data_IF_196343683370
#
_entry.id   IF_196343683370
#
_cell.length_a   1.000
_cell.length_b   1.000
_cell.length_c   1.000
_cell.angle_alpha   90.00
_cell.angle_beta   90.00
_cell.angle_gamma   90.00
#
_symmetry.space_group_name_H-M   'P 1'
#
loop_
_entity.id
_entity.type
_entity.pdbx_description
1 polymer ?
#
# COMPACT_ATOMS: atom_id res chain seq x y z
N UNK A 1 68.07 24.26 -0.07
CA UNK A 1 67.49 23.24 -0.05
C UNK A 1 67.61 22.10 1.06
N UNK A 2 66.23 22.58 2.26
CA UNK A 2 65.82 22.30 3.24
C UNK A 2 64.57 22.29 2.99
N UNK A 3 63.26 21.53 2.56
CA UNK A 3 62.01 21.67 2.43
C UNK A 3 61.58 20.68 1.88
N UNK A 4 61.71 19.49 2.37
CA UNK A 4 61.40 18.12 0.91
C UNK A 4 60.83 17.12 2.21
N UNK A 5 61.25 16.90 3.14
CA UNK A 5 61.54 15.73 4.45
C UNK A 5 60.37 15.71 5.17
N UNK A 6 59.36 16.65 5.19
CA UNK A 6 57.97 17.02 6.66
C UNK A 6 56.93 16.61 5.88
N UNK A 7 57.17 16.81 4.98
CA UNK A 7 55.75 16.56 3.86
C UNK A 7 55.12 14.65 3.50
N UNK A 8 56.25 13.91 3.16
CA UNK A 8 56.01 12.61 2.90
C UNK A 8 55.77 11.85 4.28
N UNK A 9 56.17 12.13 5.18
CA UNK A 9 56.30 11.28 6.72
C UNK A 9 54.08 11.81 7.39
N UNK A 10 53.53 12.68 7.27
CA UNK A 10 52.10 13.10 7.34
C UNK A 10 51.62 12.29 6.37
N UNK A 11 51.53 12.18 5.28
CA UNK A 11 50.94 11.87 4.15
C UNK A 11 50.87 10.32 4.29
N UNK A 12 51.95 9.40 4.74
CA UNK A 12 52.01 8.08 5.04
C UNK A 12 51.69 7.60 6.49
N UNK A 13 51.35 8.54 7.19
CA UNK A 13 50.53 8.23 8.66
C UNK A 13 48.84 8.39 8.58
N UNK A 14 48.50 9.32 7.39
CA UNK A 14 46.52 9.31 7.36
C UNK A 14 46.37 8.21 6.41
N UNK A 15 47.29 7.53 5.73
CA UNK A 15 46.88 6.41 4.86
C UNK A 15 46.87 5.31 5.00
N UNK A 16 48.02 5.29 6.31
CA UNK A 16 47.57 4.07 7.12
C UNK A 16 46.35 3.82 7.81
N UNK A 17 46.05 4.90 8.80
CA UNK A 17 44.99 5.09 9.49
C UNK A 17 43.25 4.78 9.36
N UNK A 18 43.52 5.63 7.83
CA UNK A 18 42.66 5.28 6.61
C UNK A 18 42.10 4.07 6.48
N UNK A 19 43.03 3.08 6.16
CA UNK A 19 43.42 1.45 5.52
C UNK A 19 42.52 0.53 7.07
N UNK A 20 43.25 1.29 8.13
CA UNK A 20 42.50 0.63 9.46
C UNK A 20 41.57 0.72 9.71
N UNK A 21 41.05 1.87 9.32
CA UNK A 21 38.89 2.12 9.70
C UNK A 21 38.38 1.49 8.36
N UNK A 22 38.92 1.21 7.52
CA UNK A 22 38.36 0.62 6.26
C UNK A 22 38.51 -1.06 6.85
N UNK A 23 39.35 -1.22 7.43
CA UNK A 23 39.51 -2.78 7.82
C UNK A 23 38.80 -3.20 8.93
N UNK A 24 38.60 -2.21 9.83
CA UNK A 24 37.37 -2.67 10.93
C UNK A 24 36.08 -2.01 10.76
N UNK A 25 35.68 -1.75 9.84
CA UNK A 25 33.72 -1.64 9.08
C UNK A 25 33.99 -2.75 8.13
N UNK A 26 35.40 -3.13 7.29
CA UNK A 26 35.13 -4.69 6.55
C UNK A 26 35.10 -5.76 7.58
N UNK A 27 35.71 -6.19 8.46
CA UNK A 27 35.30 -6.94 9.86
C UNK A 27 34.16 -7.09 10.39
N UNK A 28 33.82 -5.73 10.88
CA UNK A 28 32.11 -5.57 11.47
C UNK A 28 31.46 -5.80 10.58
N UNK A 29 31.41 -5.62 9.39
CA UNK A 29 30.14 -5.72 8.30
C UNK A 29 30.52 -7.61 8.09
N UNK A 30 31.86 -8.22 7.80
CA UNK A 30 31.86 -9.57 7.72
C UNK A 30 31.26 -10.49 8.95
N UNK A 31 31.57 -9.43 10.46
CA UNK A 31 30.61 -10.16 11.24
C UNK A 31 29.64 -10.03 11.46
N UNK A 32 28.59 -9.36 10.88
CA UNK A 32 27.65 -9.02 10.92
C UNK A 32 26.80 -9.55 9.61
N UNK A 33 27.57 -10.31 8.46
CA UNK A 33 26.93 -11.33 7.53
C UNK A 33 27.11 -12.55 8.24
N UNK A 34 28.18 -12.61 8.77
CA UNK A 34 28.19 -14.23 9.33
C UNK A 34 26.76 -14.29 10.52
N UNK A 35 26.80 -13.47 11.33
CA UNK A 35 25.96 -13.69 12.42
C UNK A 35 24.28 -13.46 11.45
N UNK A 36 24.67 -12.79 11.00
CA UNK A 36 23.24 -12.64 9.82
C UNK A 36 22.72 -14.35 8.97
N UNK A 37 23.96 -14.64 8.23
CA UNK A 37 23.74 -16.27 8.08
C UNK A 37 24.06 -16.93 9.03
N UNK A 38 24.11 -16.97 10.36
CA UNK A 38 24.00 -18.04 11.21
C UNK A 38 23.03 -18.02 11.60
N UNK A 39 22.10 -16.98 11.83
CA UNK A 39 20.89 -16.78 12.29
C UNK A 39 19.89 -17.63 11.21
N UNK A 40 20.38 -16.88 9.76
CA UNK A 40 19.36 -17.59 8.75
C UNK A 40 19.23 -19.33 8.87
N UNK A 41 20.44 -19.53 9.04
CA UNK A 41 20.92 -21.42 8.77
C UNK A 41 20.07 -21.52 9.98
N UNK A 42 20.20 -21.22 11.12
CA UNK A 42 19.90 -21.73 12.90
C UNK A 42 18.12 -21.89 12.33
N UNK A 43 17.57 -20.71 12.17
CA UNK A 43 16.10 -20.56 11.98
C UNK A 43 15.46 -21.35 10.86
N UNK A 44 15.95 -22.43 10.44
CA UNK A 44 15.37 -23.38 9.64
C UNK A 44 15.55 -25.06 9.62
N UNK A 45 16.93 -25.32 10.85
CA UNK A 45 16.58 -26.90 11.50
C UNK A 45 15.68 -26.89 12.68
N UNK A 46 14.31 -27.51 12.21
CA UNK A 46 13.71 -27.96 13.46
C UNK A 46 14.43 -28.11 14.50
N UNK A 47 14.30 -28.10 15.93
CA UNK A 47 15.23 -28.64 16.89
C UNK A 47 14.41 -29.95 17.13
N UNK A 48 15.16 -31.11 17.18
CA UNK A 48 14.75 -32.63 17.58
C UNK A 48 14.09 -32.72 18.52
N UNK A 49 12.72 -33.01 18.01
CA UNK A 49 11.18 -32.93 18.92
C UNK A 49 10.40 -32.22 18.31
N UNK A 50 10.20 -30.91 17.26
CA UNK A 50 9.32 -30.39 17.06
C UNK A 50 7.82 -31.02 16.38
N UNK A 51 7.31 -30.65 17.54
CA UNK A 51 5.67 -31.28 16.94
C UNK A 51 4.61 -30.64 15.84
N UNK A 52 5.33 -29.44 15.31
CA UNK A 52 4.71 -28.81 14.65
C UNK A 52 5.35 -28.87 12.75
N UNK A 53 6.69 -29.74 12.63
CA UNK A 53 7.20 -30.11 11.38
C UNK A 53 6.03 -30.05 10.72
N UNK A 54 6.03 -29.19 9.39
CA UNK A 54 5.12 -29.24 7.81
C UNK A 54 3.92 -28.90 8.03
N UNK A 55 4.11 -27.80 9.42
CA UNK A 55 2.52 -26.81 9.78
C UNK A 55 3.09 -25.23 9.59
N UNK A 56 4.32 -25.45 9.62
CA UNK A 56 4.98 -23.86 9.10
C UNK A 56 5.95 -23.69 8.08
N UNK A 57 6.47 -22.78 7.40
CA UNK A 57 7.51 -22.34 6.69
C UNK A 57 7.06 -21.18 5.57
N UNK A 58 8.20 -21.62 4.86
CA UNK A 58 7.77 -20.70 3.58
C UNK A 58 7.49 -21.47 2.40
N UNK A 59 6.11 -21.47 1.65
CA UNK A 59 5.62 -21.97 0.46
C UNK A 59 6.73 -21.80 -0.81
N UNK A 60 6.70 -23.10 -1.25
CA UNK A 60 7.11 -22.51 -3.05
C UNK A 60 6.07 -22.23 -3.73
N UNK A 61 6.68 -21.15 -4.58
CA UNK A 61 5.68 -20.92 -5.34
C UNK A 61 4.75 -21.59 -6.13
N UNK A 62 3.11 -21.31 -5.80
CA UNK A 62 2.28 -22.09 -6.30
C UNK A 62 1.54 -21.12 -7.66
N UNK A 63 1.48 -21.96 -9.00
CA UNK A 63 0.78 -21.25 -10.03
C UNK A 63 -0.89 -21.57 -9.89
N UNK A 64 -1.80 -22.78 -9.03
CA UNK A 64 -2.65 -23.17 -8.71
C UNK A 64 -2.70 -23.22 -7.29
N UNK A 65 -3.46 -23.01 -6.35
CA UNK A 65 -4.14 -23.26 -5.41
C UNK A 65 -5.67 -23.71 -4.86
N UNK A 66 -5.75 -24.88 -4.62
CA UNK A 66 -6.97 -25.44 -4.66
C UNK A 66 -7.44 -25.24 -2.76
N UNK A 67 -7.18 -24.22 -2.37
CA UNK A 67 -7.78 -23.76 -0.93
C UNK A 67 -8.88 -23.13 -1.19
N UNK A 68 -9.90 -23.41 0.10
CA UNK A 68 -10.75 -22.22 0.00
C UNK A 68 -10.81 -20.96 0.90
N UNK A 69 -10.19 -19.67 0.45
CA UNK A 69 -10.19 -18.64 1.53
C UNK A 69 -11.33 -17.83 2.07
N UNK A 70 -11.36 -17.97 3.33
CA UNK A 70 -12.21 -16.73 3.94
C UNK A 70 -11.70 -15.40 3.81
N UNK A 71 -12.55 -14.93 3.68
CA UNK A 71 -11.94 -12.96 3.75
C UNK A 71 -12.40 -12.46 5.21
N UNK A 72 -11.22 -11.86 5.56
CA UNK A 72 -11.66 -11.34 7.25
C UNK A 72 -12.92 -10.54 7.17
N UNK A 73 -13.24 -9.71 6.26
CA UNK A 73 -14.26 -9.06 6.19
C UNK A 73 -15.71 -10.17 7.04
N UNK A 74 -15.57 -11.72 6.61
CA UNK A 74 -16.62 -12.54 7.08
C UNK A 74 -16.01 -13.15 8.25
N UNK A 75 -15.36 -12.42 9.03
CA UNK A 75 -15.04 -13.28 10.27
C UNK A 75 -15.79 -12.83 11.47
N UNK A 76 -17.15 -13.48 11.69
CA UNK A 76 -17.71 -12.78 13.25
C UNK A 76 -18.30 -14.00 14.08
N UNK A 77 -19.31 -13.55 15.03
CA UNK A 77 -19.89 -14.78 15.60
C UNK A 77 -20.33 -16.37 15.38
N UNK A 78 -20.81 -15.98 14.18
CA UNK A 78 -21.36 -16.99 13.52
C UNK A 78 -20.67 -18.25 12.51
N UNK A 79 -19.59 -17.84 12.61
CA UNK A 79 -17.96 -18.78 12.38
C UNK A 79 -17.62 -19.18 13.54
N UNK A 80 -17.62 -19.28 14.56
CA UNK A 80 -17.09 -19.34 15.62
C UNK A 80 -16.93 -20.80 15.74
N UNK A 81 -15.85 -21.09 16.19
CA UNK A 81 -15.89 -22.48 16.42
C UNK A 81 -15.56 -23.62 15.24
N UNK A 82 -15.54 -22.88 13.85
CA UNK A 82 -15.02 -23.27 12.61
C UNK A 82 -13.83 -23.37 12.36
N UNK A 83 -12.88 -23.73 11.00
CA UNK A 83 -11.39 -23.80 11.27
C UNK A 83 -11.54 -23.45 9.83
N UNK A 84 -10.74 -22.39 9.55
CA UNK A 84 -10.86 -21.54 8.33
C UNK A 84 -9.50 -21.43 7.75
N UNK A 85 -9.45 -21.10 6.58
CA UNK A 85 -8.05 -20.34 5.87
C UNK A 85 -8.24 -19.26 5.65
N UNK A 86 -7.38 -18.54 6.12
CA UNK A 86 -7.12 -17.07 5.54
C UNK A 86 -5.74 -16.30 5.21
N UNK A 87 -5.94 -16.08 3.71
CA UNK A 87 -4.75 -15.07 2.99
C UNK A 87 -4.70 -13.74 3.09
N UNK A 88 -4.01 -13.45 3.91
CA UNK A 88 -3.87 -11.80 4.49
C UNK A 88 -2.30 -11.20 4.69
N UNK A 89 -2.27 -10.07 4.74
CA UNK A 89 -1.10 -9.43 5.32
C UNK A 89 -0.64 -9.51 6.30
N UNK A 90 0.37 -9.71 7.09
CA UNK A 90 0.69 -9.30 8.15
C UNK A 90 1.05 -7.99 8.36
N UNK A 91 0.44 -7.28 9.49
CA UNK A 91 0.07 -5.90 9.89
C UNK A 91 1.06 -6.12 10.69
N UNK A 92 1.07 -6.48 12.06
CA UNK A 92 2.43 -6.33 13.22
C UNK A 92 2.10 -7.60 13.84
N UNK A 93 3.23 -7.58 14.61
CA UNK A 93 3.61 -8.75 15.23
C UNK A 93 4.26 -8.45 16.49
N UNK A 94 3.58 -9.42 17.39
CA UNK A 94 4.11 -9.19 18.91
C UNK A 94 4.46 -10.51 20.03
N UNK A 95 5.47 -10.84 20.02
CA UNK A 95 6.07 -11.76 21.00
C UNK A 95 5.69 -11.51 22.39
N UNK A 96 5.08 -12.36 22.84
CA UNK A 96 5.22 -12.88 24.36
C UNK A 96 5.89 -13.91 24.81
N UNK A 97 6.94 -14.17 25.08
CA UNK A 97 7.09 -15.45 25.93
C UNK A 97 7.03 -16.72 24.97
N UNK A 98 5.97 -17.67 25.50
CA UNK A 98 5.35 -18.74 24.55
C UNK A 98 3.81 -18.20 23.63
N UNK A 99 3.81 -17.19 23.82
CA UNK A 99 2.67 -16.64 22.84
C UNK A 99 2.96 -15.35 22.15
N UNK A 100 2.25 -15.55 20.62
CA UNK A 100 3.29 -14.64 19.40
C UNK A 100 1.46 -14.22 18.97
N UNK A 101 1.56 -12.76 18.85
CA UNK A 101 -0.04 -12.09 18.74
C UNK A 101 0.61 -11.40 17.19
N UNK A 102 -0.31 -11.96 16.38
CA UNK A 102 -0.63 -11.51 14.77
C UNK A 102 -1.24 -10.32 14.20
N UNK A 103 -1.25 -9.37 14.15
CA UNK A 103 -2.36 -8.70 13.38
C UNK A 103 -2.42 -8.67 11.67
N UNK A 104 -3.48 -9.85 11.66
CA UNK A 104 -3.91 -9.72 10.52
C UNK A 104 -4.21 -8.94 9.43
N UNK A 105 -4.31 -8.72 8.26
CA UNK A 105 -4.80 -7.36 7.44
C UNK A 105 -5.40 -7.68 5.83
N UNK A 106 -6.84 -7.35 5.53
CA UNK A 106 -7.27 -7.28 4.42
C UNK A 106 -7.74 -6.77 3.76
N UNK A 107 -6.98 -5.86 2.88
CA UNK A 107 -7.86 -4.42 2.73
C UNK A 107 -7.89 -3.72 4.06
N UNK A 108 -9.08 -2.49 4.41
CA UNK A 108 -9.70 -2.17 5.28
C UNK A 108 -9.71 -2.97 6.35
N UNK A 109 -9.61 -4.31 6.88
CA UNK A 109 -10.49 -4.92 7.71
C UNK A 109 -8.98 -5.67 8.84
N UNK A 110 -8.94 -5.79 10.06
CA UNK A 110 -7.62 -6.43 10.10
C UNK A 110 -8.96 -7.62 11.41
N UNK A 111 -7.83 -8.90 11.67
CA UNK A 111 -8.42 -9.51 12.68
C UNK A 111 -6.83 -10.21 13.30
N UNK A 112 -7.09 -10.19 14.91
CA UNK A 112 -5.93 -10.50 15.28
C UNK A 112 -6.28 -12.56 15.67
N UNK A 113 -4.58 -13.05 14.99
CA UNK A 113 -3.95 -14.66 15.11
C UNK A 113 -3.51 -14.77 16.61
N UNK A 114 -3.64 -15.49 17.38
CA UNK A 114 -2.72 -16.13 18.51
C UNK A 114 -2.01 -17.26 18.10
N UNK A 115 -0.65 -17.26 17.98
CA UNK A 115 0.06 -18.58 18.05
C UNK A 115 0.54 -18.39 19.42
N UNK A 116 -0.02 -20.21 20.50
CA UNK A 116 0.52 -20.51 21.53
C UNK A 116 1.01 -21.89 21.76
N UNK A 117 2.00 -21.91 22.15
CA UNK A 117 2.55 -23.40 22.50
C UNK A 117 1.76 -24.09 23.15
N UNK A 118 1.27 -25.17 22.41
CA UNK A 118 0.20 -26.13 22.30
C UNK A 118 0.64 -27.45 22.50
N UNK A 119 0.09 -29.11 22.43
CA UNK A 119 0.55 -29.96 22.14
C UNK A 119 0.30 -30.08 20.83
N UNK A 120 -0.54 -29.26 19.82
CA UNK A 120 0.17 -29.05 18.54
C UNK A 120 0.56 -28.04 17.86
N UNK A 121 1.33 -26.95 18.34
CA UNK A 121 1.74 -25.96 18.46
C UNK A 121 3.43 -25.69 18.89
N UNK A 122 4.47 -26.02 18.45
CA UNK A 122 5.57 -26.13 19.01
C UNK A 122 6.33 -24.43 19.43
N UNK A 123 7.67 -24.48 20.37
CA UNK A 123 8.20 -23.20 20.64
C UNK A 123 8.73 -22.94 19.29
N UNK A 124 9.18 -23.52 17.82
CA UNK A 124 10.11 -23.21 16.84
C UNK A 124 9.05 -22.68 16.13
N UNK A 125 7.63 -22.59 16.11
CA UNK A 125 6.47 -22.43 15.07
C UNK A 125 6.36 -21.14 15.78
N UNK A 126 5.50 -20.58 16.78
CA UNK A 126 6.16 -19.56 17.50
C UNK A 126 7.40 -18.71 17.55
N UNK A 127 8.44 -19.31 17.55
CA UNK A 127 9.33 -18.38 17.14
C UNK A 127 9.63 -18.11 15.77
N UNK A 128 9.29 -18.99 14.65
CA UNK A 128 8.66 -18.43 13.41
C UNK A 128 7.97 -17.67 12.95
N UNK A 129 7.04 -17.62 13.34
CA UNK A 129 6.17 -16.72 13.58
C UNK A 129 6.39 -15.40 14.02
N UNK A 130 6.86 -15.11 15.15
CA UNK A 130 7.62 -13.38 15.25
C UNK A 130 8.67 -13.21 14.33
N UNK A 131 9.33 -13.88 13.79
CA UNK A 131 10.45 -13.48 13.04
C UNK A 131 9.89 -13.11 11.16
N UNK A 132 8.71 -13.28 10.95
CA UNK A 132 7.86 -12.76 9.90
C UNK A 132 8.40 -11.11 9.80
N UNK A 133 8.46 -11.07 8.51
CA UNK A 133 8.46 -9.53 8.36
C UNK A 133 7.19 -8.92 7.85
N UNK A 134 7.29 -7.93 8.46
CA UNK A 134 5.86 -6.86 8.16
C UNK A 134 5.88 -7.22 6.72
N UNK A 135 4.38 -6.60 6.43
CA UNK A 135 3.70 -6.98 5.46
C UNK A 135 3.76 -8.09 3.98
N UNK A 136 4.54 -9.23 4.62
CA UNK A 136 4.46 -10.56 4.11
C UNK A 136 3.35 -10.99 4.02
N UNK A 137 2.78 -11.79 3.26
CA UNK A 137 1.47 -12.20 2.38
C UNK A 137 1.26 -13.37 2.89
N UNK A 138 0.96 -13.89 4.40
CA UNK A 138 0.57 -15.56 4.90
C UNK A 138 -0.76 -15.81 4.45
N UNK A 139 -0.48 -17.40 4.63
CA UNK A 139 -1.48 -18.16 4.85
C UNK A 139 -1.28 -18.95 6.43
N UNK A 140 -2.87 -18.58 6.31
CA UNK A 140 -3.06 -19.12 8.10
C UNK A 140 -4.23 -20.35 8.30
N UNK A 141 -4.07 -21.11 8.34
CA UNK A 141 -4.82 -22.16 9.00
C UNK A 141 -5.62 -22.00 10.42
N UNK A 142 -6.81 -21.76 10.85
CA UNK A 142 -6.86 -20.63 12.64
C UNK A 142 -8.22 -21.76 12.65
N UNK A 143 -8.81 -21.96 14.16
CA UNK A 143 -10.14 -21.70 14.82
C UNK A 143 -10.07 -20.92 14.88
N UNK A 144 -11.90 -20.37 14.62
CA UNK A 144 -11.92 -19.03 14.87
C UNK A 144 -12.76 -19.50 16.40
N UNK A 145 -12.37 -18.09 17.10
CA UNK A 145 -12.52 -18.17 18.78
C UNK A 145 -13.18 -16.88 19.06
N UNK A 146 -13.93 -17.03 19.95
CA UNK A 146 -14.49 -15.60 20.92
C UNK A 146 -13.72 -15.27 21.48
N UNK A 147 -13.44 -14.18 21.77
CA UNK A 147 -12.68 -13.28 22.76
C UNK A 147 -13.96 -12.77 23.69
N UNK A 148 -13.17 -12.56 25.32
CA UNK A 148 -14.01 -12.76 26.41
C UNK A 148 -13.66 -10.95 26.38
N UNK A 149 -13.06 -10.00 25.85
CA UNK A 149 -12.95 -8.68 26.02
C UNK A 149 -12.64 -8.17 24.39
N UNK A 150 -13.26 -7.06 24.13
CA UNK A 150 -13.00 -6.88 22.53
C UNK A 150 -11.78 -6.12 22.36
N UNK A 151 -11.29 -6.63 20.79
CA UNK A 151 -10.06 -6.48 20.82
C UNK A 151 -10.10 -4.61 19.66
N UNK A 152 -9.91 -3.67 20.39
CA UNK A 152 -10.07 -2.81 20.07
C UNK A 152 -9.30 -2.22 18.93
N UNK A 153 -8.27 -3.13 18.35
CA UNK A 153 -6.71 -2.37 17.80
C UNK A 153 -7.25 -2.99 16.70
N UNK A 154 -8.67 -4.02 16.55
CA UNK A 154 -8.95 -4.89 15.15
C UNK A 154 -9.93 -4.52 14.87
N UNK A 155 -10.30 -4.50 13.43
CA UNK A 155 -12.21 -4.27 12.80
C UNK A 155 -12.95 -5.33 12.84
N UNK A 156 -12.19 -6.45 12.96
CA UNK A 156 -13.10 -7.88 13.93
C UNK A 156 -12.19 -8.02 15.49
N UNK A 157 -13.42 -7.81 16.21
CA UNK A 157 -13.18 -7.26 17.55
C UNK A 157 -13.71 -8.47 18.58
N UNK A 158 -14.58 -9.01 17.93
CA UNK A 158 -15.91 -10.16 18.58
C UNK A 158 -14.46 -11.44 18.96
N UNK A 159 -14.09 -11.74 17.56
CA UNK A 159 -13.23 -12.77 17.24
C UNK A 159 -11.67 -12.58 17.42
N UNK A 160 -11.14 -13.88 17.52
CA UNK A 160 -9.79 -14.02 17.39
C UNK A 160 -9.26 -15.61 16.64
N UNK A 161 -8.21 -15.49 15.83
CA UNK A 161 -8.01 -17.06 15.25
C UNK A 161 -7.02 -17.29 16.29
N UNK A 162 -7.48 -18.87 16.32
CA UNK A 162 -6.26 -19.88 17.28
C UNK A 162 -5.11 -20.37 16.09
N UNK A 163 -3.79 -20.04 15.86
CA UNK A 163 -3.02 -20.52 14.65
C UNK A 163 -2.71 -22.24 14.51
N UNK A 164 -3.44 -22.87 14.11
CA UNK A 164 -3.15 -24.50 13.69
C UNK A 164 -2.14 -24.26 12.48
N UNK A 165 -1.39 -23.85 11.56
CA UNK A 165 -0.76 -23.77 10.60
C UNK A 165 -0.40 -22.46 10.00
N UNK A 166 1.16 -22.11 9.50
CA UNK A 166 1.41 -20.86 9.27
C UNK A 166 2.07 -21.03 7.90
N UNK A 167 2.08 -20.25 6.85
CA UNK A 167 2.83 -20.16 5.60
C UNK A 167 3.14 -18.89 5.01
N UNK A 168 4.47 -18.68 4.64
CA UNK A 168 4.32 -17.46 4.03
C UNK A 168 4.17 -17.74 2.54
N UNK A 169 3.19 -16.72 1.88
CA UNK A 169 3.13 -17.19 0.73
C UNK A 169 4.46 -15.83 -0.57
N UNK A 170 4.33 -15.24 0.27
CA UNK A 170 5.11 -13.76 -0.34
C UNK A 170 5.69 -13.31 0.83
N UNK A 171 7.39 -13.09 0.68
CA UNK A 171 8.21 -12.55 2.05
C UNK A 171 8.30 -11.43 1.54
N UNK A 172 7.96 -10.14 2.71
CA UNK A 172 8.33 -8.96 2.12
C UNK A 172 9.70 -8.42 2.89
N UNK A 173 10.38 -7.74 2.08
CA UNK A 173 11.36 -6.79 2.30
C UNK A 173 11.71 -6.81 4.18
N UNK A 174 12.52 -7.05 4.84
CA UNK A 174 12.38 -6.57 6.74
C UNK A 174 12.08 -5.28 6.93
N UNK A 175 13.02 -4.71 6.13
CA UNK A 175 12.99 -3.05 5.57
C UNK A 175 12.36 -2.41 4.70
N UNK A 176 11.18 -1.80 5.19
CA UNK A 176 10.30 -0.95 4.44
C UNK A 176 10.91 0.09 4.37
N UNK A 177 10.15 1.27 3.29
CA UNK A 177 10.68 2.28 2.93
C UNK A 177 9.94 3.01 3.71
N UNK A 178 8.20 3.06 3.94
CA UNK A 178 7.52 3.42 4.95
C UNK A 178 6.54 2.66 5.69
N UNK A 179 6.42 3.32 7.14
CA UNK A 179 5.50 1.74 7.56
C UNK A 179 3.88 2.30 7.80
N UNK A 180 3.59 1.33 7.54
CA UNK A 180 2.08 2.11 7.47
C UNK A 180 1.31 2.73 8.40
N UNK A 181 1.62 2.11 9.81
CA UNK A 181 1.20 2.89 11.15
C UNK A 181 1.51 4.14 11.26
N UNK A 182 2.81 4.87 10.62
CA UNK A 182 3.37 5.92 10.28
C UNK A 182 2.32 6.49 9.34
N UNK A 183 2.21 6.93 8.14
CA UNK A 183 1.61 6.86 6.97
C UNK A 183 -0.17 7.19 6.97
N UNK A 184 -0.59 6.03 8.70
CA UNK A 184 -1.35 6.26 8.95
C UNK A 184 -2.45 7.22 10.03
N UNK A 185 -0.91 8.26 10.86
CA UNK A 185 -1.13 8.97 11.76
C UNK A 185 -1.73 10.18 11.13
N UNK A 186 -2.95 10.72 11.60
CA UNK A 186 -3.88 12.18 11.33
C UNK A 186 -2.16 12.78 11.62
N UNK A 187 -2.43 14.05 11.01
CA UNK A 187 -1.98 15.20 10.98
C UNK A 187 -2.61 16.12 12.09
N UNK A 188 -2.19 16.13 13.23
CA UNK A 188 -2.62 16.79 14.22
C UNK A 188 -2.02 18.34 14.82
N UNK A 189 -2.80 18.99 14.31
CA UNK A 189 -2.16 20.36 14.56
C UNK A 189 -1.06 21.33 16.04
N UNK A 190 -1.67 20.37 16.85
CA UNK A 190 -0.61 20.51 18.39
C UNK A 190 0.25 18.96 18.69
N UNK A 191 1.53 19.11 19.22
CA UNK A 191 2.50 18.62 19.26
C UNK A 191 1.95 18.45 20.73
N UNK A 192 1.30 17.18 21.11
CA UNK A 192 1.86 16.62 22.36
C UNK A 192 2.52 15.79 22.41
N UNK A 193 3.60 16.48 22.98
CA UNK A 193 5.02 16.16 23.64
C UNK A 193 5.52 15.23 23.93
N UNK A 194 4.60 14.10 24.18
CA UNK A 194 4.84 12.82 24.47
C UNK A 194 4.27 11.66 23.88
N UNK A 195 4.35 12.06 22.03
CA UNK A 195 4.44 10.79 20.86
C UNK A 195 5.27 11.06 20.20
N UNK A 196 6.42 9.66 19.76
CA UNK A 196 7.19 10.36 18.44
C UNK A 196 6.19 10.62 17.30
N UNK A 197 6.44 11.59 17.12
CA UNK A 197 5.92 12.17 15.88
C UNK A 197 6.57 12.07 14.66
N UNK A 198 6.76 10.78 14.00
CA UNK A 198 7.65 10.62 12.81
C UNK A 198 6.53 10.73 11.89
N UNK A 199 6.12 11.19 11.19
CA UNK A 199 6.07 11.98 9.81
C UNK A 199 6.43 11.49 8.34
N UNK A 200 5.29 11.08 7.77
CA UNK A 200 6.11 10.14 6.23
C UNK A 200 5.63 11.71 5.27
N UNK A 201 6.45 12.20 5.13
CA UNK A 201 6.70 13.59 3.75
C UNK A 201 5.54 13.00 2.52
N UNK A 202 4.45 13.59 1.79
CA UNK A 202 4.16 13.43 0.70
C UNK A 202 4.90 13.16 -0.19
N UNK A 203 5.88 13.61 -0.79
CA UNK A 203 6.79 13.20 -1.78
C UNK A 203 7.25 11.44 -1.22
N UNK A 204 7.79 11.51 -0.42
CA UNK A 204 8.58 10.00 -0.35
C UNK A 204 6.93 8.48 0.19
N UNK A 205 5.53 9.42 0.48
CA UNK A 205 4.20 8.89 0.30
C UNK A 205 4.12 8.24 -1.55
N UNK A 206 4.33 8.88 -2.43
CA UNK A 206 4.23 9.10 -4.03
C UNK A 206 5.40 8.55 -4.31
N UNK A 207 6.62 8.38 -3.86
CA UNK A 207 7.45 7.66 -4.22
C UNK A 207 7.34 6.13 -4.20
N UNK A 208 6.90 5.88 -3.17
CA UNK A 208 6.63 4.72 -2.46
C UNK A 208 4.68 4.22 -2.56
N UNK A 209 4.24 4.59 -3.57
CA UNK A 209 2.72 4.87 -3.48
C UNK A 209 2.00 2.95 -3.39
N UNK A 210 2.72 2.19 -3.73
CA UNK A 210 2.21 0.96 -3.50
C UNK A 210 1.96 0.58 -2.55
N UNK A 211 3.00 0.93 -1.66
CA UNK A 211 2.97 0.97 -0.15
C UNK A 211 1.86 1.94 0.54
N UNK A 212 1.54 3.04 0.41
CA UNK A 212 1.11 4.72 0.74
C UNK A 212 -0.10 3.65 0.63
N UNK A 213 -0.78 3.16 -0.63
CA UNK A 213 -1.78 3.12 -0.97
C UNK A 213 -2.94 1.39 -0.28
N UNK A 214 -1.82 1.07 0.76
CA UNK A 214 -2.57 0.24 1.79
C UNK A 214 -3.00 0.77 2.42
N UNK A 215 -2.84 2.25 3.07
CA UNK A 215 -3.11 2.64 4.38
C UNK A 215 -5.22 2.86 4.29
N UNK A 216 -5.39 2.92 5.46
CA UNK A 216 -6.89 2.39 5.22
C UNK A 216 -7.56 3.92 5.09
N UNK A 217 -6.95 5.10 5.05
CA UNK A 217 -7.56 5.83 4.61
C UNK A 217 -7.33 6.11 2.98
N UNK A 218 -6.54 5.72 2.10
CA UNK A 218 -6.28 6.00 1.14
C UNK A 218 -7.23 4.95 0.06
N UNK A 219 -7.19 3.70 0.95
CA UNK A 219 -8.47 2.36 0.38
C UNK A 219 -9.85 2.96 0.71
N UNK A 220 -9.87 4.02 1.43
CA UNK A 220 -11.38 4.87 1.57
C UNK A 220 -11.52 5.61 0.28
N UNK A 221 -10.74 6.43 0.02
CA UNK A 221 -10.52 7.54 -0.51
C UNK A 221 -10.66 7.05 -2.34
N UNK A 222 -9.88 6.24 -2.62
CA UNK A 222 -10.27 5.25 -3.66
C UNK A 222 -11.60 4.44 -4.20
N UNK A 223 -12.04 4.45 -3.21
CA UNK A 223 -13.14 3.53 -2.82
C UNK A 223 -14.42 4.46 -3.29
N UNK A 224 -13.97 5.39 -2.67
CA UNK A 224 -15.16 6.62 -2.73
C UNK A 224 -15.00 7.43 -4.28
N UNK A 225 -13.75 7.72 -4.58
CA UNK A 225 -13.91 7.98 -6.11
C UNK A 225 -14.81 7.14 -7.41
N UNK A 226 -14.34 5.87 -7.22
CA UNK A 226 -14.90 4.59 -7.91
C UNK A 226 -16.74 4.57 -7.52
N UNK A 227 -16.88 5.07 -6.66
CA UNK A 227 -18.47 5.06 -6.04
C UNK A 227 -18.93 6.08 -6.69
N UNK A 228 -18.64 7.35 -6.88
CA UNK A 228 -18.68 8.57 -7.71
C UNK A 228 -18.53 8.53 -9.33
N UNK A 229 -17.74 8.01 -9.87
CA UNK A 229 -17.46 7.50 -10.89
C UNK A 229 -19.01 6.40 -11.75
N UNK A 230 -19.37 5.52 -10.76
CA UNK A 230 -20.14 4.68 -10.78
C UNK A 230 -21.74 5.91 -11.17
N UNK A 231 -22.08 6.29 -9.88
CA UNK A 231 -22.84 7.04 -9.73
C UNK A 231 -23.36 8.00 -10.89
N UNK A 232 -22.04 8.76 -11.24
CA UNK A 232 -22.38 9.76 -12.26
C UNK A 232 -22.77 8.92 -13.64
N UNK A 233 -22.09 7.65 -14.28
CA UNK A 233 -22.73 6.54 -15.30
C UNK A 233 -23.81 6.57 -15.02
N UNK A 234 -24.41 5.92 -14.23
CA UNK A 234 -26.00 5.18 -13.52
C UNK A 234 -26.99 6.43 -13.93
N UNK A 235 -26.38 7.07 -13.54
CA UNK A 235 -27.14 8.84 -13.45
C UNK A 235 -27.42 9.11 -14.77
N UNK A 236 -26.69 9.30 -15.78
CA UNK A 236 -26.57 9.28 -16.92
C UNK A 236 -27.63 8.22 -17.80
N UNK A 237 -27.18 7.31 -17.60
CA UNK A 237 -27.69 5.98 -18.21
C UNK A 237 -28.75 5.91 -18.23
N UNK A 238 -29.59 6.22 -16.78
CA UNK A 238 -31.07 6.73 -16.32
C UNK A 238 -31.72 7.31 -16.96
N UNK A 239 -30.55 8.51 -17.44
CA UNK A 239 -31.68 9.80 -18.22
C UNK A 239 -31.43 9.75 -20.20
N UNK A 240 -31.05 8.33 -20.63
CA UNK A 240 -30.69 7.65 -21.88
C UNK A 240 -29.29 8.23 -22.78
N UNK A 241 -29.11 8.58 -21.93
CA UNK A 241 -26.96 8.77 -22.83
C UNK A 241 -26.61 7.05 -22.83
N UNK A 242 -25.58 7.80 -23.74
CA UNK A 242 -24.94 6.66 -24.36
C UNK A 242 -23.70 6.96 -23.76
N UNK A 243 -22.80 6.08 -23.38
CA UNK A 243 -20.94 5.97 -23.23
C UNK A 243 -20.19 6.12 -23.99
N UNK A 244 -19.28 7.24 -24.46
CA UNK A 244 -18.62 7.23 -26.07
C UNK A 244 -16.93 7.24 -25.30
N UNK A 245 -16.40 6.55 -25.85
CA UNK A 245 -15.02 6.50 -25.98
C UNK A 245 -13.93 7.28 -27.25
N UNK A 246 -13.61 8.29 -26.83
CA UNK A 246 -12.58 8.97 -27.83
C UNK A 246 -11.40 9.04 -27.82
N UNK A 247 -10.75 8.85 -28.72
CA UNK A 247 -9.28 8.60 -28.74
C UNK A 247 -8.38 10.01 -27.79
N UNK A 248 -7.28 9.62 -27.19
CA UNK A 248 -6.44 10.86 -26.48
C UNK A 248 -5.50 10.94 -27.57
N UNK A 249 -4.88 10.35 -27.97
CA UNK A 249 -3.94 10.82 -29.24
C UNK A 249 -4.41 11.34 -30.33
N UNK A 250 -3.99 12.58 -30.66
CA UNK A 250 -4.52 13.00 -32.01
C UNK A 250 -3.31 13.58 -32.93
N UNK A 251 -3.97 13.84 -34.32
CA UNK A 251 -2.61 14.09 -34.84
C UNK A 251 -2.17 15.64 -35.17
N UNK A 252 -2.72 16.63 -34.91
CA UNK A 252 -2.92 18.21 -34.25
C UNK A 252 -3.19 18.62 -33.24
N UNK A 253 -2.39 19.90 -33.13
CA UNK A 253 -2.80 20.75 -31.28
C UNK A 253 -4.45 21.22 -32.01
N UNK A 254 -5.22 20.79 -31.14
CA UNK A 254 -6.53 21.50 -30.94
C UNK A 254 -6.73 22.82 -30.44
N UNK A 255 -7.45 23.56 -30.60
CA UNK A 255 -7.67 24.59 -30.33
C UNK A 255 -7.85 25.38 -29.23
N UNK A 256 -7.20 24.65 -28.44
CA UNK A 256 -7.43 25.20 -26.95
C UNK A 256 -5.93 25.24 -26.02
N UNK A 257 -5.83 26.42 -25.62
CA UNK A 257 -3.69 27.55 -25.55
C UNK A 257 -3.90 26.83 -24.39
N UNK A 258 -4.02 25.50 -23.99
CA UNK A 258 -3.27 24.48 -22.74
C UNK A 258 -1.93 23.62 -23.94
N UNK A 259 -0.32 23.71 -23.19
CA UNK A 259 0.59 23.07 -23.57
C UNK A 259 0.12 21.17 -24.21
N UNK A 260 0.63 21.32 -24.94
CA UNK A 260 0.48 20.19 -25.63
C UNK A 260 2.02 19.01 -25.75
N UNK A 261 1.57 17.37 -25.31
CA UNK A 261 2.52 17.00 -25.75
C UNK A 261 2.78 16.18 -26.53
N UNK A 262 4.03 16.39 -26.99
CA UNK A 262 4.46 15.79 -28.16
C UNK A 262 4.92 13.92 -28.31
N UNK A 263 4.06 13.36 -28.64
CA UNK A 263 4.85 11.58 -28.42
C UNK A 263 4.85 11.29 -30.06
N UNK A 264 6.03 10.40 -30.15
CA UNK A 264 6.76 9.95 -30.98
C UNK A 264 5.61 8.71 -31.79
N UNK A 265 5.09 8.75 -33.10
CA UNK A 265 4.02 7.81 -33.67
C UNK A 265 4.36 7.28 -34.51
N UNK A 266 5.19 6.33 -34.82
CA UNK A 266 5.60 5.42 -36.07
C UNK A 266 6.99 6.64 -37.00
N UNK A 267 6.91 7.07 -37.82
CA UNK A 267 7.61 7.68 -38.74
C UNK A 267 7.32 9.14 -38.60
N UNK A 268 5.85 9.57 -37.68
CA UNK A 268 5.37 10.91 -37.43
C UNK A 268 5.33 11.36 -36.04
N UNK A 269 5.17 12.75 -35.93
CA UNK A 269 4.78 13.60 -34.60
C UNK A 269 3.16 13.49 -34.34
N UNK A 270 3.03 12.88 -33.12
CA UNK A 270 1.44 12.63 -32.45
C UNK A 270 1.61 13.89 -31.29
N UNK A 271 0.66 14.09 -31.26
CA UNK A 271 0.40 14.38 -29.89
C UNK A 271 -0.69 14.11 -28.64
N UNK A 272 -0.47 14.14 -27.74
CA UNK A 272 -1.41 13.92 -26.51
C UNK A 272 -2.27 14.86 -25.89
N UNK A 273 -3.43 15.19 -25.72
CA UNK A 273 -4.33 16.09 -25.58
C UNK A 273 -4.21 16.17 -24.07
N UNK A 274 -3.80 17.74 -22.89
CA UNK A 274 -3.91 17.81 -22.07
C UNK A 274 -5.46 18.04 -21.75
N UNK A 275 -6.62 18.53 -22.14
CA UNK A 275 -7.36 18.70 -22.21
C UNK A 275 -8.60 18.08 -22.33
N UNK A 276 -10.29 18.55 -22.19
CA UNK A 276 -11.26 17.71 -22.14
C UNK A 276 -11.81 17.98 -24.02
N UNK A 277 -12.09 16.44 -24.06
CA UNK A 277 -13.06 16.23 -25.61
C UNK A 277 -13.81 16.99 -26.00
N UNK A 278 -13.98 18.25 -25.77
CA UNK A 278 -15.01 19.35 -26.58
C UNK A 278 -14.81 19.08 -28.16
N UNK A 279 -14.41 19.05 -29.04
CA UNK A 279 -14.78 18.75 -30.30
C UNK A 279 -14.39 17.38 -30.99
N UNK A 280 -14.41 16.32 -30.27
CA UNK A 280 -14.36 15.01 -30.23
C UNK A 280 -15.97 14.74 -29.73
N UNK A 281 -16.77 15.59 -28.39
CA UNK A 281 -18.14 15.12 -27.77
C UNK A 281 -18.95 15.85 -29.10
N UNK A 282 -18.39 16.90 -29.35
CA UNK A 282 -19.50 17.96 -30.78
C UNK A 282 -19.79 17.30 -32.30
N UNK A 283 -18.75 16.45 -32.62
CA UNK A 283 -18.74 15.92 -33.54
C UNK A 283 -19.35 14.51 -33.87
N UNK A 284 -19.37 13.55 -31.83
CA UNK A 284 -19.90 12.33 -31.74
C UNK A 284 -22.06 13.18 -31.94
N UNK A 285 -21.70 14.12 -31.11
CA UNK A 285 -23.34 14.00 -31.39
C UNK A 285 -24.02 14.81 -32.71
N UNK A 286 -23.46 15.66 -33.01
CA UNK A 286 -23.86 15.37 -34.75
C UNK A 286 -23.93 14.56 -35.53
N UNK A 287 -23.18 13.70 -35.50
CA UNK A 287 -23.27 12.29 -36.01
C UNK A 287 -24.47 11.19 -35.26
N UNK A 288 -24.46 10.88 -34.52
CA UNK A 288 -25.52 10.47 -33.59
C UNK A 288 -27.37 11.02 -33.41
N UNK A 289 -26.94 12.28 -33.18
CA UNK A 289 -28.49 12.91 -33.56
C UNK A 289 -28.55 12.95 -35.00
N UNK A 290 -29.55 12.19 -35.74
CA UNK A 290 -30.66 12.37 -36.29
C UNK A 290 -31.79 12.66 -35.47
N UNK A 291 -31.84 13.32 -35.02
CA UNK A 291 -33.26 13.88 -33.74
C UNK A 291 -33.73 15.14 -34.32
N UNK A 292 -35.10 15.01 -34.55
CA UNK A 292 -36.00 16.10 -34.98
C UNK A 292 -35.93 17.31 -33.97
N UNK A 293 -35.27 18.32 -34.31
CA UNK A 293 -36.12 20.28 -34.37
C UNK A 293 -35.55 20.53 -32.82
N UNK A 294 -35.95 19.40 -31.93
CA UNK A 294 -36.50 20.56 -30.45
C UNK A 294 -34.97 20.02 -29.60
N UNK A 295 -33.79 19.61 -29.69
CA UNK A 295 -32.92 19.41 -28.90
C UNK A 295 -31.65 20.40 -29.26
N UNK A 296 -31.86 20.77 -30.51
CA UNK A 296 -30.69 21.73 -30.44
C UNK A 296 -30.76 23.41 -29.49
N UNK A 297 -31.98 23.37 -28.67
CA UNK A 297 -32.13 24.10 -27.78
C UNK A 297 -31.47 23.89 -26.46
N UNK A 298 -30.95 22.40 -25.97
CA UNK A 298 -30.48 22.02 -24.95
C UNK A 298 -28.73 22.03 -24.75
N UNK A 299 -28.42 21.99 -25.80
CA UNK A 299 -27.16 22.58 -25.99
C UNK A 299 -26.73 24.16 -25.38
N UNK A 300 -27.24 24.94 -26.05
CA UNK A 300 -27.52 26.63 -25.29
C UNK A 300 -27.65 26.19 -23.76
N UNK A 301 -28.54 25.53 -23.59
CA UNK A 301 -28.76 25.43 -21.70
C UNK A 301 -27.74 24.97 -21.42
N UNK A 302 -27.07 24.02 -21.52
CA UNK A 302 -25.92 23.30 -20.69
C UNK A 302 -24.15 24.05 -20.68
N UNK A 303 -24.10 24.94 -22.01
CA UNK A 303 -23.16 25.16 -22.05
C UNK A 303 -23.17 27.07 -21.09
N UNK A 304 -24.54 27.21 -21.23
CA UNK A 304 -24.69 28.13 -20.23
C UNK A 304 -25.21 27.67 -18.74
N UNK A 305 -25.38 26.58 -18.36
CA UNK A 305 -25.22 26.16 -17.14
C UNK A 305 -23.64 25.83 -16.58
N UNK A 306 -23.38 25.78 -17.55
CA UNK A 306 -21.77 25.34 -17.61
C UNK A 306 -20.74 26.87 -17.27
N UNK A 307 -21.17 27.64 -17.83
CA UNK A 307 -20.60 28.85 -17.82
C UNK A 307 -21.54 29.67 -16.30
N UNK A 308 -22.22 29.50 -16.26
CA UNK A 308 -22.81 29.97 -15.05
C UNK A 308 -22.15 29.37 -13.53
N UNK A 309 -21.69 28.00 -13.89
CA UNK A 309 -20.95 27.35 -13.07
C UNK A 309 -19.83 27.62 -12.48
N UNK A 310 -19.09 28.31 -13.69
CA UNK A 310 -17.90 28.68 -14.19
C UNK A 310 -18.04 30.38 -12.89
N UNK A 311 -18.75 31.22 -13.04
CA UNK A 311 -19.35 32.50 -12.90
C UNK A 311 -19.94 32.80 -11.52
N UNK A 312 -20.04 31.41 -10.50
CA UNK A 312 -20.75 31.78 -9.34
C UNK A 312 -19.74 33.17 -8.63
N UNK A 313 -20.89 33.83 -7.84
CA UNK A 313 -19.81 35.23 -7.75
C UNK A 313 -18.94 35.24 -6.36
N UNK A 314 -17.71 35.26 -6.98
CA UNK A 314 -16.76 35.13 -5.68
C UNK A 314 -16.72 35.71 -4.56
N UNK A 315 -17.37 35.14 -3.02
CA UNK A 315 -17.44 35.43 -2.12
C UNK A 315 -16.69 36.42 -2.16
N UNK A 316 -16.93 37.83 -1.06
CA UNK A 316 -16.25 39.15 -1.41
C UNK A 316 -15.11 38.85 -0.17
N UNK A 317 -13.88 39.10 -0.70
CA UNK A 317 -12.68 39.23 0.14
C UNK A 317 -13.02 39.94 1.21
N UNK A 318 -13.18 39.59 2.36
CA UNK A 318 -13.07 40.35 3.26
C UNK A 318 -12.00 40.22 4.16
N UNK A 319 -10.70 40.63 4.73
CA UNK A 319 -9.51 39.99 5.79
C UNK A 319 -8.26 39.99 5.38
N UNK A 320 -7.62 40.32 5.01
CA UNK A 320 -6.15 40.66 5.54
C UNK A 320 -5.98 40.35 6.82
N UNK A 321 -5.50 38.45 6.93
CA UNK A 321 -4.65 38.55 8.04
C UNK A 321 -4.02 37.63 7.64
N UNK A 322 -2.29 37.52 7.96
CA UNK A 322 -1.34 36.22 7.91
C UNK A 322 -0.51 36.21 6.88
N UNK A 323 0.02 37.75 7.52
CA UNK A 323 1.78 37.49 7.39
C UNK A 323 2.31 36.71 8.35
#
# INVERSE_FOLDING_TARGET
MVDSKATETSEKSESKKAQKKEAKKAEKAAKKAEHKAHTQNETLAPEEGDVSVGKYGKLQLQFAVQKKFTYVKDLDKSVSGQVVWVRARLHTVRARGKQCFIVLRQREYTVQVLVNVSETVSKSMVKFASNISKESIIDVEAKVAQVPSNIAACTQQDVELLASQIWIVSQSSPQLPLQIEDASRPEKAEDDGDSLNIRVNQDTRLDNRILDLRTPTNQAIYRLEAGVCRLFRDSLTKKGFVEIHTPKIISAASEGGANVFTVSYFKGKSRFRQQVCESARERVFFQIADVPGEITAMLFVLDRYFQDLLTWPKVPNSTNRWR
#
